data_IF_183763431421
#
_entry.id   IF_183763431421
#
_cell.length_a   1.000
_cell.length_b   1.000
_cell.length_c   1.000
_cell.angle_alpha   90.00
_cell.angle_beta   90.00
_cell.angle_gamma   90.00
#
_symmetry.space_group_name_H-M   'P 1'
#
loop_
_entity.id
_entity.type
_entity.pdbx_description
1 polymer ?
#
# COMPACT_ATOMS: atom_id res chain seq x y z
N UNK A 1 0.43 42.31 7.49
CA UNK A 1 -0.51 40.79 8.07
C UNK A 1 0.62 39.32 6.89
N UNK A 2 1.19 38.91 7.97
CA UNK A 2 2.22 37.76 7.13
C UNK A 2 0.91 36.42 7.09
N UNK A 3 0.40 36.06 6.10
CA UNK A 3 -0.04 35.23 5.52
C UNK A 3 0.78 33.78 5.49
N UNK A 4 1.00 32.87 6.55
CA UNK A 4 1.72 31.83 6.09
C UNK A 4 0.66 30.86 5.89
N UNK A 5 1.17 30.61 4.80
CA UNK A 5 0.64 29.64 3.57
C UNK A 5 1.13 28.11 4.55
N UNK A 6 -0.01 27.79 5.36
CA UNK A 6 1.03 26.55 5.54
C UNK A 6 0.48 25.67 4.01
N UNK A 7 1.41 25.26 3.94
CA UNK A 7 1.49 23.86 2.68
C UNK A 7 1.16 22.65 3.40
N UNK A 8 0.18 22.24 3.30
CA UNK A 8 -0.80 20.94 3.17
C UNK A 8 0.07 20.13 2.91
N UNK A 9 0.90 19.34 3.67
CA UNK A 9 1.76 18.41 3.58
C UNK A 9 0.43 16.59 3.04
N UNK A 10 1.23 16.62 1.94
CA UNK A 10 0.70 15.20 1.58
C UNK A 10 1.05 13.59 1.51
N UNK A 11 -0.15 13.02 2.00
CA UNK A 11 -0.23 11.74 2.69
C UNK A 11 0.69 10.92 2.07
N UNK A 12 1.77 10.25 2.09
CA UNK A 12 2.80 9.46 1.47
C UNK A 12 2.09 8.11 1.42
N UNK A 13 1.63 7.43 0.23
CA UNK A 13 0.93 6.33 0.13
C UNK A 13 1.95 5.40 -0.65
N UNK A 14 2.10 3.81 -0.78
CA UNK A 14 2.71 3.19 -1.44
C UNK A 14 1.24 2.06 -1.53
N UNK A 15 1.24 1.29 -3.04
CA UNK A 15 0.08 0.56 -3.76
C UNK A 15 0.56 -0.88 -3.73
N UNK A 16 0.25 -1.95 -3.14
CA UNK A 16 1.03 -3.23 -3.60
C UNK A 16 -0.16 -3.37 -4.45
N UNK A 17 0.14 -4.02 -5.66
CA UNK A 17 -0.76 -4.96 -6.57
C UNK A 17 -2.05 -3.48 -7.29
N UNK A 18 -1.24 -2.77 -7.67
CA UNK A 18 -1.74 -1.30 -7.70
C UNK A 18 -2.95 -1.61 -9.44
N UNK A 19 -2.57 -2.69 -9.58
CA UNK A 19 -3.18 -2.95 -11.09
C UNK A 19 -4.62 -3.82 -10.96
N UNK A 20 -4.33 -4.54 -9.97
CA UNK A 20 -5.78 -5.61 -9.36
C UNK A 20 -6.54 -4.39 -9.06
N UNK A 21 -8.22 -5.24 -8.79
CA UNK A 21 -9.65 -4.36 -8.41
C UNK A 21 -10.00 -3.42 -7.47
N UNK A 22 -8.69 -3.58 -6.40
CA UNK A 22 -8.71 -3.11 -5.18
C UNK A 22 -7.95 -1.81 -5.44
N UNK A 23 -6.66 -2.15 -5.80
CA UNK A 23 -5.45 -1.04 -6.10
C UNK A 23 -6.17 -0.02 -7.28
N UNK A 24 -6.77 -0.54 -8.21
CA UNK A 24 -7.47 0.24 -9.42
C UNK A 24 -8.06 1.12 -8.63
N UNK A 25 -9.02 0.99 -7.67
CA UNK A 25 -10.27 1.27 -7.11
C UNK A 25 -9.50 2.61 -5.98
N UNK A 26 -8.36 2.07 -5.44
CA UNK A 26 -7.93 3.16 -4.53
C UNK A 26 -7.35 4.49 -5.41
N UNK A 27 -6.36 3.99 -6.69
CA UNK A 27 -6.22 5.16 -7.58
C UNK A 27 -6.98 5.84 -8.08
N UNK A 28 -8.47 5.67 -8.45
CA UNK A 28 -9.56 6.16 -8.63
C UNK A 28 -9.90 7.37 -7.99
N UNK A 29 -10.08 6.82 -6.22
CA UNK A 29 -9.47 7.75 -5.11
C UNK A 29 -9.28 8.35 -5.14
N UNK A 30 -7.76 8.71 -5.43
CA UNK A 30 -6.23 9.39 -5.02
C UNK A 30 -6.48 10.22 -6.22
N UNK A 31 -6.92 9.75 -7.57
CA UNK A 31 -6.66 10.81 -8.74
C UNK A 31 -7.97 12.22 -8.56
N UNK A 32 -8.85 11.55 -7.76
CA UNK A 32 -9.69 12.88 -7.77
C UNK A 32 -9.70 13.80 -6.54
N UNK A 33 -8.26 13.64 -5.79
CA UNK A 33 -7.76 14.34 -4.63
C UNK A 33 -6.45 14.43 -4.42
N UNK A 34 -5.49 14.38 -5.69
CA UNK A 34 -4.11 14.13 -5.86
C UNK A 34 -3.35 15.51 -4.92
N UNK A 35 -4.22 16.71 -4.49
CA UNK A 35 -3.73 17.45 -3.48
C UNK A 35 -2.76 17.10 -2.49
N UNK A 36 -3.94 15.78 -1.63
CA UNK A 36 -3.76 15.53 -0.23
C UNK A 36 -2.84 14.17 -0.76
N UNK A 37 -2.86 13.67 -1.56
CA UNK A 37 -1.38 12.80 -1.41
C UNK A 37 -0.26 13.02 -2.81
N UNK A 38 0.53 11.93 -2.12
CA UNK A 38 1.81 11.43 -3.21
C UNK A 38 2.05 10.21 -2.82
N UNK A 39 1.53 9.34 -4.10
CA UNK A 39 2.11 7.82 -4.02
C UNK A 39 3.65 7.90 -4.28
N UNK A 40 4.49 6.88 -3.48
CA UNK A 40 5.72 6.72 -3.22
C UNK A 40 6.04 5.74 -4.47
N UNK A 41 5.42 4.49 -3.87
CA UNK A 41 5.18 3.36 -4.77
C UNK A 41 4.14 2.70 -5.45
N UNK A 42 4.44 2.01 -6.27
CA UNK A 42 3.63 0.72 -7.34
C UNK A 42 3.87 -0.39 -7.34
N UNK A 43 3.40 -1.60 -6.72
CA UNK A 43 3.93 -2.44 -7.16
C UNK A 43 2.79 -3.03 -8.29
N UNK A 44 3.22 -3.96 -9.37
CA UNK A 44 2.34 -5.10 -9.87
C UNK A 44 3.21 -6.06 -10.21
N UNK A 45 2.21 -7.74 -10.61
CA UNK A 45 2.99 -8.83 -11.08
C UNK A 45 3.55 -8.44 -12.99
N UNK A 46 2.33 -8.68 -13.52
CA UNK A 46 2.66 -8.57 -14.98
C UNK A 46 2.28 -7.33 -15.41
N UNK A 47 0.85 -7.17 -15.21
CA UNK A 47 0.66 -5.55 -15.87
C UNK A 47 1.17 -4.58 -15.24
N UNK A 48 2.65 -4.46 -16.73
CA UNK A 48 3.40 -3.19 -16.66
C UNK A 48 3.07 -2.01 -17.45
N UNK A 49 1.96 -1.99 -19.03
CA UNK A 49 1.64 -1.27 -19.24
C UNK A 49 0.53 -0.51 -18.16
N UNK A 50 -0.42 -0.82 -17.28
CA UNK A 50 -0.76 0.03 -16.64
C UNK A 50 -0.35 0.35 -15.31
N UNK A 51 0.92 0.03 -15.18
CA UNK A 51 1.19 0.29 -13.85
C UNK A 51 2.30 1.49 -14.03
N UNK A 52 2.62 1.26 -15.56
CA UNK A 52 3.23 2.52 -16.04
C UNK A 52 2.52 3.97 -16.34
N UNK A 53 1.23 3.36 -16.98
CA UNK A 53 0.16 4.54 -16.88
C UNK A 53 -0.11 5.23 -15.85
N UNK A 54 -0.01 4.54 -14.44
CA UNK A 54 -0.48 4.80 -13.21
C UNK A 54 0.69 5.90 -13.02
N UNK A 55 1.94 5.24 -13.20
CA UNK A 55 2.95 5.93 -12.78
C UNK A 55 3.40 7.30 -13.36
N UNK A 56 2.89 7.72 -15.06
CA UNK A 56 3.01 8.75 -15.61
C UNK A 56 1.74 10.08 -14.87
N UNK A 57 0.61 8.98 -14.15
CA UNK A 57 -0.30 9.83 -14.14
C UNK A 57 -0.19 10.86 -12.92
N UNK A 58 0.55 9.98 -11.76
CA UNK A 58 0.86 10.20 -10.15
C UNK A 58 2.06 10.54 -9.84
N UNK A 59 2.94 10.32 -11.18
CA UNK A 59 4.49 11.26 -11.30
C UNK A 59 5.25 10.24 -10.35
N UNK A 60 4.75 8.98 -10.23
CA UNK A 60 5.62 7.88 -9.17
C UNK A 60 7.01 7.59 -9.58
N UNK A 61 7.53 7.60 -8.64
CA UNK A 61 9.39 7.74 -8.85
C UNK A 61 10.20 6.18 -8.66
N UNK A 62 9.02 5.34 -8.24
CA UNK A 62 9.38 3.99 -7.67
C UNK A 62 8.31 2.73 -7.80
N UNK A 63 8.92 1.98 -8.94
CA UNK A 63 8.15 0.68 -9.08
C UNK A 63 8.69 -0.61 -8.86
N UNK A 64 7.49 -1.66 -8.55
CA UNK A 64 8.24 -2.97 -8.35
C UNK A 64 7.53 -3.85 -9.56
N UNK A 65 7.90 -4.41 -10.11
CA UNK A 65 7.43 -5.34 -11.21
C UNK A 65 8.03 -6.65 -10.94
N UNK A 66 7.05 -7.72 -10.33
CA UNK A 66 7.27 -8.88 -9.89
C UNK A 66 8.32 -10.20 -11.35
N UNK A 67 7.33 -10.03 -12.35
CA UNK A 67 7.39 -11.31 -13.39
C UNK A 67 8.37 -10.61 -13.99
N UNK A 68 9.54 -11.72 -14.33
CA UNK A 68 10.53 -11.10 -14.22
C UNK A 68 10.63 -10.61 -16.29
N UNK A 69 9.84 -10.88 -17.30
CA UNK A 69 9.52 -10.82 -18.54
C UNK A 69 8.83 -9.57 -18.69
N UNK A 70 7.91 -8.79 -17.81
CA UNK A 70 7.17 -7.83 -17.67
C UNK A 70 8.23 -6.43 -17.22
N UNK A 71 9.37 -6.63 -15.94
CA UNK A 71 10.21 -6.18 -15.99
C UNK A 71 10.97 -5.74 -16.88
N UNK A 72 11.91 -6.89 -17.63
CA UNK A 72 12.50 -6.68 -19.21
C UNK A 72 12.10 -5.60 -19.89
N UNK A 73 10.61 -5.70 -20.33
CA UNK A 73 9.24 -4.89 -21.31
C UNK A 73 9.61 -3.96 -20.74
N UNK A 74 8.96 -3.36 -19.06
CA UNK A 74 9.06 -1.86 -18.80
C UNK A 74 10.22 -1.23 -18.92
N UNK A 75 11.29 -1.98 -18.67
CA UNK A 75 12.60 -0.84 -18.81
C UNK A 75 12.98 -0.89 -19.94
N UNK A 76 12.87 -0.81 -21.38
CA UNK A 76 12.86 -0.93 -22.56
C UNK A 76 11.46 0.74 -23.11
N UNK A 77 10.42 0.80 -22.23
CA UNK A 77 10.02 2.47 -22.28
C UNK A 77 10.97 3.09 -21.87
N UNK A 78 10.39 4.60 -22.82
CA UNK A 78 11.68 6.03 -22.30
C UNK A 78 11.15 6.05 -21.17
N UNK A 79 10.22 6.02 -20.51
CA UNK A 79 9.39 7.07 -19.34
C UNK A 79 10.28 6.26 -18.08
N UNK A 80 10.87 4.98 -18.67
CA UNK A 80 11.62 3.95 -17.73
C UNK A 80 12.96 4.86 -16.92
N UNK A 81 13.71 5.44 -17.66
CA UNK A 81 14.99 6.30 -17.94
C UNK A 81 14.66 7.61 -16.82
N UNK A 82 13.47 7.72 -16.09
CA UNK A 82 12.91 8.89 -15.57
C UNK A 82 12.60 8.15 -13.89
N UNK A 83 12.38 6.87 -13.63
CA UNK A 83 11.97 6.02 -12.33
C UNK A 83 12.91 4.71 -12.21
N UNK A 84 12.69 4.28 -11.08
CA UNK A 84 13.23 3.48 -10.39
C UNK A 84 12.65 2.23 -10.75
N UNK A 85 13.02 1.38 -11.10
CA UNK A 85 12.10 -0.19 -11.43
C UNK A 85 12.90 -1.48 -10.55
N UNK A 86 12.00 -1.92 -9.74
CA UNK A 86 12.62 -2.99 -8.77
C UNK A 86 12.09 -4.52 -9.29
N UNK A 87 12.35 -5.46 -9.69
CA UNK A 87 12.24 -6.71 -9.62
C UNK A 87 11.51 -7.19 -8.78
N UNK A 88 11.51 -7.25 -7.54
CA UNK A 88 11.44 -7.88 -6.13
C UNK A 88 11.40 -6.75 -4.92
N UNK A 89 10.64 -7.36 -3.78
CA UNK A 89 11.22 -6.48 -2.34
C UNK A 89 11.78 -6.34 -1.75
N UNK A 90 13.00 -6.82 -2.26
CA UNK A 90 14.62 -7.03 -1.15
C UNK A 90 14.91 -5.47 -0.94
N UNK A 91 14.41 -4.73 -1.64
CA UNK A 91 15.47 -3.17 -1.55
C UNK A 91 14.19 -2.04 -1.31
N UNK A 92 13.44 -1.93 -0.21
CA UNK A 92 12.68 -1.17 0.37
C UNK A 92 13.24 -0.02 0.90
N UNK A 93 14.30 -0.50 1.57
CA UNK A 93 15.57 0.74 2.26
C UNK A 93 15.59 1.67 1.37
N UNK A 94 15.57 1.41 0.25
CA UNK A 94 16.25 2.04 -1.00
C UNK A 94 15.23 3.22 -1.43
N UNK A 95 13.91 2.93 -1.44
CA UNK A 95 12.86 3.20 -1.55
C UNK A 95 12.49 4.55 -0.29
N UNK A 96 11.90 3.91 0.90
CA UNK A 96 11.88 4.39 1.99
C UNK A 96 13.23 4.60 3.24
N UNK A 97 12.95 5.99 3.06
CA UNK A 97 14.20 6.74 4.04
C UNK A 97 13.49 6.85 5.00
N UNK A 98 12.16 7.03 5.40
CA UNK A 98 11.34 7.77 6.57
C UNK A 98 9.95 6.31 6.28
N UNK A 99 9.11 6.15 7.30
CA UNK A 99 7.77 5.48 7.28
C UNK A 99 6.54 6.67 6.85
N UNK A 100 6.11 5.75 6.02
CA UNK A 100 5.25 6.52 4.98
C UNK A 100 3.92 6.50 5.40
N UNK A 101 2.78 7.34 5.44
CA UNK A 101 1.65 7.74 6.24
C UNK A 101 0.73 6.23 5.69
N UNK A 102 0.70 5.72 5.01
CA UNK A 102 -0.18 4.84 4.77
C UNK A 102 0.36 3.86 3.51
N UNK A 103 0.03 2.51 3.57
CA UNK A 103 0.34 1.38 2.49
C UNK A 103 -1.05 0.66 2.50
N UNK A 104 -1.72 0.34 1.11
CA UNK A 104 -2.34 -0.78 0.85
C UNK A 104 -2.01 -1.68 0.52
N UNK A 105 -1.72 -3.23 1.23
CA UNK A 105 -1.51 -4.28 0.53
C UNK A 105 -2.59 -4.83 -0.23
N UNK A 106 -2.53 -5.18 -1.22
CA UNK A 106 -4.06 -6.11 -2.17
C UNK A 106 -3.27 -6.53 -3.06
N UNK A 107 -2.51 -7.56 -2.75
CA UNK A 107 -1.59 -8.39 -4.32
C UNK A 107 -2.31 -9.92 -3.61
N UNK A 108 -2.91 -10.23 -4.03
CA UNK A 108 -3.80 -11.50 -4.19
C UNK A 108 -3.23 -13.01 -3.95
N UNK A 109 -3.73 -13.93 -3.57
CA UNK A 109 -2.99 -14.88 -3.22
C UNK A 109 -2.39 -15.43 -1.64
N UNK A 110 -1.42 -15.85 -1.86
CA UNK A 110 -0.34 -16.47 -0.51
C UNK A 110 1.07 -15.21 -1.30
N UNK A 111 1.26 -14.75 -2.03
CA UNK A 111 2.26 -13.97 -3.03
C UNK A 111 2.35 -12.82 -2.15
N UNK A 112 1.27 -12.37 -2.16
CA UNK A 112 0.93 -11.30 -1.43
C UNK A 112 1.76 -11.55 0.65
N UNK A 113 2.03 -12.26 0.93
CA UNK A 113 2.47 -12.49 2.46
C UNK A 113 3.73 -11.59 2.57
N UNK A 114 4.49 -12.36 1.83
CA UNK A 114 6.23 -11.82 1.91
C UNK A 114 6.22 -9.77 1.61
N UNK A 115 5.91 -9.80 0.44
CA UNK A 115 5.28 -8.27 0.75
C UNK A 115 4.80 -7.56 1.46
N UNK A 116 3.72 -8.22 2.13
CA UNK A 116 2.77 -7.41 2.70
C UNK A 116 3.59 -7.49 4.46
N UNK A 117 4.54 -8.23 4.56
CA UNK A 117 5.41 -8.66 5.73
C UNK A 117 6.96 -7.30 5.93
N UNK A 118 7.48 -7.48 4.66
CA UNK A 118 7.90 -6.56 4.50
C UNK A 118 8.24 -4.78 4.50
N UNK A 119 7.18 -4.45 3.98
CA UNK A 119 6.78 -3.04 4.02
C UNK A 119 6.06 -2.40 5.42
N UNK A 120 5.50 -3.42 6.09
CA UNK A 120 5.04 -2.95 7.44
C UNK A 120 6.17 -2.56 8.44
N UNK A 121 7.23 -2.36 7.91
CA UNK A 121 8.24 -1.78 9.14
C UNK A 121 8.53 0.05 8.23
N UNK A 122 8.12 0.13 6.99
CA UNK A 122 8.10 1.54 6.80
C UNK A 122 6.69 2.50 6.23
N UNK A 123 5.49 1.45 7.15
CA UNK A 123 4.78 2.32 7.20
C UNK A 123 3.75 2.46 8.28
N UNK A 124 3.48 3.57 8.74
CA UNK A 124 2.51 3.87 9.87
C UNK A 124 1.51 3.53 10.30
N UNK A 125 0.90 3.37 9.22
CA UNK A 125 -0.31 2.26 8.88
C UNK A 125 -0.36 1.53 7.69
N UNK A 126 -1.13 -0.27 7.56
CA UNK A 126 -1.22 -0.79 6.96
C UNK A 126 -2.56 -1.17 6.82
N UNK A 127 -2.93 -1.16 5.49
CA UNK A 127 -4.82 -1.51 5.28
C UNK A 127 -3.72 -2.63 4.20
N UNK A 128 -4.79 -4.07 4.55
CA UNK A 128 -4.31 -5.70 4.26
C UNK A 128 -5.69 -5.80 3.19
N UNK A 129 -6.00 -5.76 2.54
CA UNK A 129 -6.78 -6.43 1.52
C UNK A 129 -7.32 -8.00 1.52
N UNK A 130 -5.77 -8.36 1.53
CA UNK A 130 -5.60 -10.21 1.07
C UNK A 130 -5.91 -11.15 2.37
N UNK A 131 -6.90 -11.64 2.54
CA UNK A 131 -7.26 -12.41 3.45
C UNK A 131 -6.80 -13.69 3.29
N UNK A 132 -6.23 -13.84 2.62
CA UNK A 132 -5.26 -15.06 2.54
C UNK A 132 -3.91 -15.22 3.36
N UNK A 133 -3.42 -13.74 3.11
CA UNK A 133 -2.06 -13.65 4.00
C UNK A 133 -2.37 -13.24 4.98
N UNK A 134 -3.73 -13.13 5.83
CA UNK A 134 -4.02 -12.93 6.73
C UNK A 134 -3.87 -14.28 7.21
N UNK A 135 -5.04 -14.97 6.94
CA UNK A 135 -5.36 -16.64 7.67
C UNK A 135 -3.62 -17.39 7.53
N UNK A 136 -2.89 -17.52 6.57
CA UNK A 136 -1.78 -18.01 6.50
C UNK A 136 -0.58 -17.16 7.50
N UNK A 137 -0.80 -15.84 7.54
CA UNK A 137 0.49 -15.72 8.25
C UNK A 137 -0.05 -14.69 9.27
N UNK A 138 -1.03 -14.79 10.15
CA UNK A 138 -1.21 -13.54 11.07
C UNK A 138 0.01 -13.57 12.39
N UNK A 139 0.13 -14.50 12.74
CA UNK A 139 1.26 -14.64 13.43
C UNK A 139 2.77 -13.98 13.27
N UNK A 140 3.15 -14.45 12.28
CA UNK A 140 4.07 -13.58 11.33
C UNK A 140 3.78 -11.75 11.02
N UNK A 141 2.76 -11.40 10.65
CA UNK A 141 2.43 -10.43 10.66
C UNK A 141 1.94 -8.90 11.69
N UNK A 142 1.32 -9.68 12.91
CA UNK A 142 1.48 -9.38 14.08
C UNK A 142 2.38 -9.07 14.58
N UNK A 143 3.20 -9.99 14.66
CA UNK A 143 4.88 -9.81 15.59
C UNK A 143 5.45 -8.51 15.12
N UNK A 144 5.02 -8.78 13.76
CA UNK A 144 5.91 -7.37 12.36
C UNK A 144 5.36 -5.81 12.52
N UNK A 145 3.36 -5.66 12.95
CA UNK A 145 3.28 -5.37 13.37
C UNK A 145 3.22 -4.45 15.02
N UNK A 146 3.47 -5.11 15.51
CA UNK A 146 3.43 -4.68 16.98
C UNK A 146 5.23 -4.11 17.44
N UNK A 147 6.54 -5.07 16.65
CA UNK A 147 7.41 -4.96 16.73
C UNK A 147 8.06 -2.90 16.03
N UNK A 148 7.31 -2.85 14.85
CA UNK A 148 7.02 -1.90 14.48
C UNK A 148 6.14 -0.53 14.70
N UNK A 149 5.24 -0.75 15.75
CA UNK A 149 4.48 0.07 15.87
C UNK A 149 3.74 0.76 14.90
N UNK A 150 3.28 -0.28 13.78
CA UNK A 150 2.58 0.20 12.44
C UNK A 150 1.03 -0.31 12.96
N UNK A 151 -0.10 0.68 12.62
CA UNK A 151 -1.18 0.66 12.44
C UNK A 151 -2.03 -0.18 11.98
N UNK A 152 -2.64 -1.26 12.06
CA UNK A 152 -3.19 -2.38 10.92
C UNK A 152 -4.80 -1.84 10.93
N UNK A 153 -5.29 -1.91 9.58
CA UNK A 153 -6.87 -1.85 9.00
C UNK A 153 -6.85 -2.77 8.12
N UNK A 154 -8.42 -3.25 8.74
CA UNK A 154 -8.74 -4.35 8.06
C UNK A 154 -9.55 -3.65 6.81
N UNK A 155 -9.89 -4.19 5.51
CA UNK A 155 -10.41 -3.79 4.35
C UNK A 155 -11.41 -4.83 3.66
N UNK A 156 -11.38 -6.05 4.31
CA UNK A 156 -12.54 -6.76 3.99
C UNK A 156 -13.76 -6.27 4.64
N UNK A 157 -15.40 -6.05 4.04
CA UNK A 157 -16.60 -5.71 4.68
C UNK A 157 -16.61 -5.99 5.68
N UNK A 158 -16.64 -7.35 6.15
CA UNK A 158 -17.14 -7.64 7.84
C UNK A 158 -16.28 -7.03 8.94
N UNK A 159 -15.25 -7.25 8.52
CA UNK A 159 -13.94 -6.88 10.23
C UNK A 159 -13.52 -5.36 9.63
N UNK A 160 -13.75 -4.54 8.30
CA UNK A 160 -13.85 -3.09 8.31
C UNK A 160 -15.35 -3.01 9.64
N UNK A 161 -16.23 -3.61 9.20
CA UNK A 161 -17.73 -2.99 9.74
C UNK A 161 -17.39 -2.81 11.18
N UNK A 162 -17.15 -4.39 11.60
CA UNK A 162 -16.41 -4.45 13.00
C UNK A 162 -15.20 -3.48 13.65
N UNK A 163 -14.31 -3.35 12.95
CA UNK A 163 -13.40 -2.29 13.35
C UNK A 163 -13.77 -0.78 13.39
N UNK A 164 -14.99 -0.62 12.01
CA UNK A 164 -15.20 1.05 12.74
C UNK A 164 -16.43 1.07 13.55
N UNK A 165 -16.68 0.44 14.07
CA UNK A 165 -18.13 0.22 14.99
C UNK A 165 -17.03 0.00 16.61
N UNK A 166 -15.92 -0.46 16.51
CA UNK A 166 -15.54 -0.78 17.65
C UNK A 166 -14.69 -0.11 17.90
N UNK A 167 -14.12 1.19 16.98
CA UNK A 167 -12.96 2.17 17.03
C UNK A 167 -12.79 2.89 18.57
N UNK A 168 -14.37 3.53 19.10
CA UNK A 168 -14.38 4.57 20.02
C UNK A 168 -15.08 3.84 21.10
N UNK A 169 -14.67 2.28 21.15
CA UNK A 169 -16.04 1.80 22.11
C UNK A 169 -15.02 0.96 23.61
N UNK A 170 -15.12 1.42 24.55
CA UNK A 170 -14.54 0.47 25.23
C UNK A 170 -15.24 -1.29 25.47
N UNK A 171 -13.83 -2.30 25.72
CA UNK A 171 -14.43 -3.21 25.93
C UNK A 171 -15.64 -3.77 26.88
N UNK A 172 -16.05 -3.11 27.85
CA UNK A 172 -16.98 -3.12 28.73
C UNK A 172 -18.43 -3.17 27.97
N UNK A 173 -18.50 -1.96 26.93
CA UNK A 173 -19.65 -1.77 26.39
C UNK A 173 -19.90 -2.70 24.98
N UNK A 174 -19.23 -4.10 25.15
CA UNK A 174 -19.47 -4.85 24.51
C UNK A 174 -19.49 -6.36 24.99
N UNK A 175 -20.92 -6.74 24.53
CA UNK A 175 -21.05 -7.78 25.26
C UNK A 175 -20.76 -9.14 24.37
N UNK A 176 -21.49 -8.74 23.23
CA UNK A 176 -20.81 -10.44 22.15
C UNK A 176 -20.50 -9.41 20.84
N UNK A 177 -20.13 -10.10 19.84
CA UNK A 177 -20.25 -9.49 18.16
C UNK A 177 -20.22 -11.27 17.77
N UNK A 178 -21.42 -11.17 16.97
CA UNK A 178 -21.52 -11.87 15.90
C UNK A 178 -21.51 -11.53 14.59
N UNK A 179 -20.62 -12.61 13.60
CA UNK A 179 -20.04 -12.78 12.73
C UNK A 179 -20.34 -14.07 11.49
#
# INVERSE_FOLDING_TARGET
>A
RIYRLFKIMKKKIAILGSTGSIGRSLIKIIKNDKKNFEIILLSADKNYKEILKQAKIFKVKNLIINNKNSYDKIKKDKYSKKIKIFNNFNNLQKIFKKKIDYTMSSISGLDGLDPTIRIIKHSKKIAIANKEAIICGWNLINKELKKNKTQFIPVDSEHFSIFSFLKNKSKKEISKIYI
#
